data_IF_651747596354
#
_entry.id   IF_651747596354
#
_cell.length_a   1.000
_cell.length_b   1.000
_cell.length_c   1.000
_cell.angle_alpha   90.00
_cell.angle_beta   90.00
_cell.angle_gamma   90.00
#
_symmetry.space_group_name_H-M   'P 1'
#
loop_
_entity.id
_entity.type
_entity.pdbx_description
1 polymer ?
#
# COMPACT_ATOMS: atom_id res chain seq x y z
N UNK A 1 -24.74 8.94 7.20
CA UNK A 1 -25.29 8.54 6.11
C UNK A 1 -24.58 7.59 5.38
N UNK A 2 -25.09 6.76 5.63
CA UNK A 2 -24.58 5.55 4.89
C UNK A 2 -24.83 5.67 3.12
N UNK A 3 -24.34 4.98 2.12
CA UNK A 3 -24.41 4.53 0.61
C UNK A 3 -25.87 4.04 0.89
N UNK A 4 -26.94 3.53 1.39
CA UNK A 4 -27.91 3.32 1.11
C UNK A 4 -28.83 4.26 1.76
N UNK A 5 -28.80 5.01 2.55
CA UNK A 5 -28.90 6.07 3.30
C UNK A 5 -29.12 7.46 2.22
N UNK A 6 -28.04 7.45 1.17
CA UNK A 6 -27.88 8.60 0.55
C UNK A 6 -28.33 8.27 -0.63
N UNK A 7 -28.54 6.90 -1.43
CA UNK A 7 -29.13 6.80 -2.80
C UNK A 7 -30.79 6.62 -2.35
N UNK A 8 -31.14 6.65 -1.41
CA UNK A 8 -32.88 6.71 -0.95
C UNK A 8 -33.41 7.79 -1.21
N UNK A 9 -32.13 8.94 -0.61
CA UNK A 9 -33.13 11.13 -0.34
C UNK A 9 -32.17 11.74 -1.57
N UNK A 10 -31.12 10.94 -2.41
CA UNK A 10 -30.34 11.88 -3.31
C UNK A 10 -31.30 11.89 -4.94
N UNK A 11 -31.80 12.85 -5.45
CA UNK A 11 -32.10 12.93 -6.86
C UNK A 11 -31.19 12.51 -8.22
N UNK A 12 -30.20 12.54 -7.89
CA UNK A 12 -29.44 11.25 -8.72
C UNK A 12 -28.36 10.77 -8.09
N UNK A 13 -28.13 9.82 -8.55
CA UNK A 13 -26.88 8.89 -8.09
C UNK A 13 -25.41 9.32 -7.85
N UNK A 14 -25.03 10.19 -9.32
CA UNK A 14 -23.80 10.82 -8.69
C UNK A 14 -23.41 11.84 -7.73
N UNK A 15 -24.89 12.19 -6.92
CA UNK A 15 -24.82 12.86 -5.80
C UNK A 15 -23.89 12.26 -4.91
N UNK A 16 -24.31 11.07 -4.61
CA UNK A 16 -23.39 9.65 -3.72
C UNK A 16 -22.27 9.11 -4.37
N UNK A 17 -21.74 9.57 -5.46
CA UNK A 17 -20.54 9.51 -6.11
C UNK A 17 -18.93 9.12 -4.58
N UNK A 18 -19.22 10.20 -3.43
CA UNK A 18 -18.44 9.86 -2.63
C UNK A 18 -17.97 8.97 -1.72
N UNK A 19 -19.72 8.30 -1.42
CA UNK A 19 -20.28 7.49 -0.48
C UNK A 19 -19.95 5.66 -1.70
N UNK A 20 -19.91 5.85 -2.67
CA UNK A 20 -19.93 4.53 -3.41
C UNK A 20 -18.77 4.18 -3.78
N UNK A 21 -17.59 5.12 -3.73
CA UNK A 21 -16.42 5.73 -3.83
C UNK A 21 -15.66 4.33 -2.59
N UNK A 22 -16.41 5.00 -1.18
CA UNK A 22 -15.78 4.67 -0.19
C UNK A 22 -16.20 3.11 0.65
N UNK A 23 -17.45 2.88 0.07
CA UNK A 23 -18.40 1.37 -0.55
C UNK A 23 -17.46 0.68 -0.96
N UNK A 24 -17.03 0.99 -2.46
CA UNK A 24 -16.54 -0.08 -2.99
C UNK A 24 -14.75 -0.10 -2.66
N UNK A 25 -14.31 0.66 -1.51
CA UNK A 25 -13.18 1.11 -0.96
C UNK A 25 -12.93 -0.51 0.21
N UNK A 26 -13.94 -0.13 0.73
CA UNK A 26 -14.22 -1.31 1.66
C UNK A 26 -13.97 -2.23 1.57
N UNK A 27 -15.15 -2.78 0.15
CA UNK A 27 -15.41 -4.38 -0.50
C UNK A 27 -14.05 -4.33 -0.77
N UNK A 28 -13.73 -4.30 -1.63
CA UNK A 28 -12.37 -4.48 -3.24
C UNK A 28 -10.60 -4.16 -2.22
N UNK A 29 -11.15 -3.28 -1.01
CA UNK A 29 -9.49 -2.80 -0.51
C UNK A 29 -8.60 -2.12 -1.71
N UNK A 30 -9.20 -1.87 -2.54
CA UNK A 30 -8.27 -1.25 -4.28
C UNK A 30 -7.24 -0.73 -3.61
N UNK A 31 -7.87 0.99 -2.96
CA UNK A 31 -6.77 1.85 -2.23
C UNK A 31 -5.64 1.48 -1.50
N UNK A 32 -5.98 0.79 -0.57
CA UNK A 32 -5.17 -0.22 0.33
C UNK A 32 -3.91 -1.02 -0.47
N UNK A 33 -4.58 -1.59 -1.32
CA UNK A 33 -3.87 -2.92 -1.95
C UNK A 33 -2.89 -2.02 -2.95
N UNK A 34 -3.41 -0.90 -3.59
CA UNK A 34 -1.87 0.22 -3.88
C UNK A 34 -1.61 0.90 -3.11
N UNK A 35 -1.75 1.10 -2.07
CA UNK A 35 -1.08 1.50 -1.04
C UNK A 35 0.48 1.34 -0.48
N UNK A 36 0.24 -0.66 -0.16
CA UNK A 36 0.54 -1.43 0.45
C UNK A 36 2.09 -1.81 -0.84
N UNK A 37 1.11 -2.04 -1.71
CA UNK A 37 2.51 -2.47 -3.25
C UNK A 37 3.03 -1.47 -3.56
N UNK A 38 3.07 -0.14 -3.24
CA UNK A 38 3.89 1.31 -3.26
C UNK A 38 4.90 1.45 -2.53
N UNK A 39 4.60 1.08 -0.96
CA UNK A 39 5.10 0.51 0.24
C UNK A 39 6.59 -0.32 -0.11
N UNK A 40 5.46 -1.30 -0.20
CA UNK A 40 6.60 -2.96 -0.62
C UNK A 40 7.64 -2.56 -1.66
N UNK A 41 7.23 -2.28 -2.90
CA UNK A 41 8.48 -1.32 -3.91
C UNK A 41 9.44 -0.22 -3.75
N UNK A 42 8.98 0.54 -2.68
CA UNK A 42 10.33 1.25 -2.16
C UNK A 42 10.66 0.72 -0.84
N UNK A 43 10.76 -0.18 0.20
CA UNK A 43 11.56 -0.86 0.55
C UNK A 43 12.55 -1.94 -0.27
N UNK A 44 11.48 -2.51 -1.33
CA UNK A 44 12.60 -3.65 -2.04
C UNK A 44 13.52 -2.81 -2.94
N UNK A 45 13.33 -1.68 -3.28
CA UNK A 45 14.30 -0.80 -3.97
C UNK A 45 15.73 -0.27 -2.94
N UNK A 46 15.03 0.38 -1.68
CA UNK A 46 15.86 0.61 -0.79
C UNK A 46 16.83 -0.64 -0.13
N UNK A 47 16.42 -2.14 -0.38
CA UNK A 47 16.80 -3.40 0.12
C UNK A 47 18.07 -3.61 -1.22
N UNK A 48 17.69 -3.54 -2.12
CA UNK A 48 18.53 -3.61 -3.61
C UNK A 48 19.35 -2.56 -3.56
N UNK A 49 19.60 -1.25 -2.95
CA UNK A 49 20.40 0.19 -3.20
C UNK A 49 21.63 -0.59 -2.08
N UNK A 50 20.82 -0.52 -0.54
CA UNK A 50 21.84 -1.62 0.50
C UNK A 50 22.69 -2.42 0.16
N UNK A 51 22.37 -3.50 -0.69
CA UNK A 51 22.81 -4.64 -0.94
C UNK A 51 24.47 -4.31 -2.23
N UNK A 52 23.40 -3.28 -2.94
CA UNK A 52 24.82 -2.76 -4.50
C UNK A 52 26.04 -2.04 -3.31
N UNK A 53 25.62 -0.92 -2.21
CA UNK A 53 26.82 -0.94 -1.72
C UNK A 53 27.64 -1.51 -0.49
N UNK A 54 26.97 -2.68 -0.45
CA UNK A 54 27.86 -3.80 0.40
C UNK A 54 28.68 -4.51 -1.07
N UNK A 55 28.34 -4.97 -1.78
CA UNK A 55 29.17 -5.45 -3.03
C UNK A 55 30.26 -4.34 -3.04
N UNK A 56 29.88 -3.29 -3.11
CA UNK A 56 30.75 -2.23 -3.77
C UNK A 56 31.78 -1.29 -2.65
N UNK A 57 31.62 -2.17 -1.44
CA UNK A 57 32.47 -1.51 -0.25
C UNK A 57 32.56 -3.16 0.56
N UNK A 58 33.81 -3.06 0.42
CA UNK A 58 34.84 -4.38 1.44
C UNK A 58 34.16 -5.63 1.77
N UNK A 59 34.95 -6.96 0.93
CA UNK A 59 34.70 -8.17 1.43
C UNK A 59 34.33 -8.36 2.87
N UNK A 60 34.44 -7.53 3.61
CA UNK A 60 35.04 -8.23 5.09
C UNK A 60 33.67 -7.53 6.36
N UNK A 61 31.97 -7.97 6.30
CA UNK A 61 31.10 -8.13 7.21
C UNK A 61 30.37 -9.57 6.66
N UNK A 62 30.63 -10.30 6.06
CA UNK A 62 29.42 -11.61 5.90
C UNK A 62 30.28 -12.80 7.55
N UNK A 63 30.15 -12.48 9.09
CA UNK A 63 30.04 -13.64 9.34
C UNK A 63 29.52 -12.43 10.72
N UNK A 64 28.45 -12.57 11.09
CA UNK A 64 27.93 -12.29 12.67
C UNK A 64 26.30 -12.50 12.72
N UNK A 65 26.29 -13.87 12.10
CA UNK A 65 24.43 -14.02 12.61
C UNK A 65 24.70 -15.49 12.83
N UNK A 66 25.58 -15.99 13.93
CA UNK A 66 25.52 -17.16 14.42
C UNK A 66 25.79 -17.59 15.72
N UNK A 67 24.98 -16.82 16.38
CA UNK A 67 24.78 -16.78 17.79
C UNK A 67 23.44 -16.38 18.27
N UNK A 68 22.06 -17.17 18.13
CA UNK A 68 21.15 -17.19 19.19
C UNK A 68 20.55 -18.41 18.68
#
# INVERSE_FOLDING_TARGET
MVLGECISKCKEPKDCAFLREDYLECLHHSKEFQRRNRIYKEEERKLKAALKKVDGGDAKTAIMISHI
#
